data_IF_910961741854
#
_entry.id   IF_910961741854
#
_cell.length_a   1.000
_cell.length_b   1.000
_cell.length_c   1.000
_cell.angle_alpha   90.00
_cell.angle_beta   90.00
_cell.angle_gamma   90.00
#
_symmetry.space_group_name_H-M   'P 1'
#
loop_
_entity.id
_entity.type
_entity.pdbx_description
1 polymer ?
#
# COMPACT_ATOMS: atom_id res chain seq x y z
N UNK A 1 -72.71 53.30 1.44
CA UNK A 1 -72.09 53.04 0.90
C UNK A 1 -71.40 51.46 1.72
N UNK A 2 -71.34 50.46 1.56
CA UNK A 2 -71.01 49.25 1.59
C UNK A 2 -69.70 48.86 1.36
N UNK A 3 -68.15 48.73 1.94
CA UNK A 3 -66.90 48.36 1.76
C UNK A 3 -66.92 46.91 0.80
N UNK A 4 -66.24 46.99 0.14
CA UNK A 4 -66.24 45.67 -0.80
C UNK A 4 -65.12 44.94 0.12
N UNK A 5 -65.93 43.72 0.65
CA UNK A 5 -64.80 42.65 1.11
C UNK A 5 -64.17 42.06 -0.16
N UNK A 6 -62.84 41.53 0.13
CA UNK A 6 -61.89 40.47 -1.09
C UNK A 6 -62.68 39.33 -0.98
N UNK A 7 -62.68 38.61 -2.24
CA UNK A 7 -63.48 37.18 -2.10
C UNK A 7 -62.46 36.28 -1.92
N UNK A 8 -63.20 35.55 -1.19
CA UNK A 8 -62.32 34.43 -0.56
C UNK A 8 -61.37 33.73 -1.21
N UNK A 9 -62.18 33.68 -2.48
CA UNK A 9 -61.35 32.67 -3.27
C UNK A 9 -60.40 33.00 -4.09
N UNK A 10 -59.78 34.21 -4.02
CA UNK A 10 -58.71 35.37 -4.69
C UNK A 10 -57.92 34.52 -3.52
N UNK A 11 -58.09 35.18 -2.23
CA UNK A 11 -57.13 34.84 -1.09
C UNK A 11 -56.08 33.46 -0.86
N UNK A 12 -57.29 32.34 -1.74
CA UNK A 12 -56.87 30.96 -1.45
C UNK A 12 -56.06 30.78 -2.79
N UNK A 13 -56.36 31.24 -3.74
CA UNK A 13 -55.68 31.26 -5.23
C UNK A 13 -54.17 31.63 -4.84
N UNK A 14 -54.06 32.88 -4.21
CA UNK A 14 -52.80 33.44 -4.34
C UNK A 14 -51.90 32.52 -2.99
N UNK A 15 -52.18 32.14 -2.11
CA UNK A 15 -51.59 31.26 -0.79
C UNK A 15 -50.78 29.92 -1.90
N UNK A 16 -52.16 29.63 -2.31
CA UNK A 16 -51.39 28.42 -3.08
C UNK A 16 -50.69 28.86 -4.29
N UNK A 17 -50.34 29.46 -5.03
CA UNK A 17 -49.21 30.21 -6.12
C UNK A 17 -48.21 30.35 -4.80
N UNK A 18 -48.03 31.05 -3.88
CA UNK A 18 -46.75 30.87 -3.17
C UNK A 18 -46.01 29.70 -2.85
N UNK A 19 -47.16 29.19 -2.56
CA UNK A 19 -46.49 27.72 -1.52
C UNK A 19 -45.88 27.08 -2.44
N UNK A 20 -46.44 26.75 -3.61
CA UNK A 20 -45.70 26.32 -4.82
C UNK A 20 -44.66 27.19 -5.51
N UNK A 21 -44.40 28.32 -5.23
CA UNK A 21 -43.54 28.81 -5.61
C UNK A 21 -42.02 28.54 -4.59
N UNK A 22 -42.56 28.89 -3.21
CA UNK A 22 -41.48 28.57 -2.12
C UNK A 22 -40.98 27.10 -1.57
N UNK A 23 -41.96 26.28 -2.31
CA UNK A 23 -41.42 24.74 -2.81
C UNK A 23 -40.44 24.31 -3.77
N UNK A 24 -40.17 25.25 -5.14
CA UNK A 24 -39.53 24.91 -6.20
C UNK A 24 -38.27 25.80 -5.68
N UNK A 25 -37.89 26.44 -5.05
CA UNK A 25 -36.84 27.58 -4.54
C UNK A 25 -36.03 26.33 -3.23
N UNK A 26 -36.83 25.89 -2.42
CA UNK A 26 -35.97 25.39 -1.61
C UNK A 26 -35.82 23.82 -2.33
N UNK A 27 -36.40 23.54 -3.06
CA UNK A 27 -35.74 22.26 -3.53
C UNK A 27 -34.96 22.81 -4.96
N UNK A 28 -34.90 23.69 -5.29
CA UNK A 28 -33.36 23.97 -6.40
C UNK A 28 -32.09 24.24 -5.28
N UNK A 29 -32.32 24.59 -4.10
CA UNK A 29 -31.37 25.35 -3.03
C UNK A 29 -30.89 24.07 -2.54
N UNK A 30 -31.57 23.25 -2.15
CA UNK A 30 -31.25 21.71 -1.81
C UNK A 30 -30.40 21.10 -2.90
N UNK A 31 -30.92 20.40 -4.25
CA UNK A 31 -30.13 20.22 -5.20
C UNK A 31 -29.32 20.94 -5.55
N UNK A 32 -28.47 22.63 -5.61
CA UNK A 32 -27.39 22.77 -5.27
C UNK A 32 -26.57 22.72 -4.18
N UNK A 33 -26.89 22.53 -3.16
CA UNK A 33 -25.99 22.32 -2.34
C UNK A 33 -25.94 20.69 -1.69
N UNK A 34 -26.44 19.81 -2.29
CA UNK A 34 -25.77 18.14 -2.51
C UNK A 34 -25.00 18.16 -3.74
N UNK A 35 -25.22 19.26 -4.91
CA UNK A 35 -24.67 18.66 -5.88
C UNK A 35 -22.75 19.39 -5.32
N UNK A 36 -23.02 20.65 -4.80
CA UNK A 36 -21.94 21.44 -4.15
C UNK A 36 -21.05 20.16 -3.40
N UNK A 37 -21.87 19.51 -2.17
CA UNK A 37 -21.23 18.48 -1.55
C UNK A 37 -20.42 17.58 -2.16
N UNK A 38 -21.11 17.08 -3.21
CA UNK A 38 -20.64 15.95 -3.70
C UNK A 38 -19.35 16.08 -4.56
N UNK A 39 -19.35 17.76 -5.26
CA UNK A 39 -18.75 18.13 -6.03
C UNK A 39 -16.72 18.73 -5.22
N UNK A 40 -17.14 19.16 -3.92
CA UNK A 40 -16.17 18.82 -3.04
C UNK A 40 -15.96 17.54 -2.06
N UNK A 41 -16.83 16.45 -2.43
CA UNK A 41 -16.18 14.98 -1.89
C UNK A 41 -15.40 14.80 -3.24
N UNK A 42 -16.20 14.54 -4.01
CA UNK A 42 -15.07 14.37 -5.47
C UNK A 42 -13.54 15.03 -5.80
N UNK A 43 -13.64 16.38 -5.40
CA UNK A 43 -12.81 16.91 -5.46
C UNK A 43 -11.47 16.65 -4.22
N UNK A 44 -11.95 16.16 -3.02
CA UNK A 44 -11.04 15.63 -2.30
C UNK A 44 -10.80 14.24 -2.67
N UNK A 45 -9.47 14.07 -3.53
CA UNK A 45 -8.73 13.54 -3.31
C UNK A 45 -8.21 12.43 -1.99
N UNK A 46 -8.62 11.64 -1.87
CA UNK A 46 -7.36 11.03 -0.83
C UNK A 46 -6.47 11.21 -0.98
N UNK A 47 -5.70 11.57 0.19
CA UNK A 47 -4.57 12.36 0.23
C UNK A 47 -3.36 10.90 0.01
N UNK A 48 -2.91 10.43 -1.33
CA UNK A 48 -2.00 9.81 -1.31
C UNK A 48 -0.78 9.70 -0.39
N UNK A 49 -0.92 8.51 -0.13
CA UNK A 49 0.01 8.52 1.15
C UNK A 49 1.23 9.29 0.54
N UNK A 50 1.92 9.76 1.61
CA UNK A 50 2.89 10.84 1.42
C UNK A 50 4.14 9.74 1.00
N UNK A 51 4.62 9.56 0.13
CA UNK A 51 5.96 9.01 -0.09
C UNK A 51 7.15 8.54 1.05
N UNK A 52 7.00 9.83 1.71
CA UNK A 52 7.70 9.87 2.80
C UNK A 52 7.31 8.74 3.97
N UNK A 53 5.86 8.55 4.29
CA UNK A 53 5.40 7.99 4.80
C UNK A 53 5.80 6.30 5.31
N UNK A 54 5.82 5.93 3.70
CA UNK A 54 6.61 4.14 3.68
C UNK A 54 8.35 4.08 3.94
N UNK A 55 9.12 5.25 3.96
CA UNK A 55 10.65 5.37 3.64
C UNK A 55 11.12 5.26 5.39
N UNK A 56 9.93 6.11 6.27
CA UNK A 56 9.97 6.17 7.57
C UNK A 56 9.28 4.82 8.15
N UNK A 57 8.58 4.20 7.90
CA UNK A 57 8.00 3.39 8.42
C UNK A 57 9.25 1.79 8.78
N UNK A 58 8.82 0.81 10.33
CA UNK A 58 10.26 0.32 10.72
C UNK A 58 10.19 -0.98 9.30
N UNK A 59 9.93 -0.93 8.19
CA UNK A 59 9.91 -1.82 6.78
C UNK A 59 11.87 -2.23 7.27
N UNK A 60 11.65 -4.03 6.46
CA UNK A 60 13.01 -4.18 6.44
C UNK A 60 13.74 -3.73 5.24
N UNK A 61 14.95 -3.11 6.00
CA UNK A 61 15.81 -2.72 4.70
C UNK A 61 17.19 -2.50 5.11
N UNK A 62 18.08 -2.41 3.52
CA UNK A 62 19.27 -2.51 3.55
C UNK A 62 20.05 -1.64 2.82
N UNK A 63 21.29 -0.81 3.09
CA UNK A 63 21.68 0.61 2.54
C UNK A 63 21.69 1.80 3.48
N UNK A 64 22.00 2.37 2.90
CA UNK A 64 22.33 4.16 3.31
C UNK A 64 20.58 4.60 3.68
N UNK A 65 20.01 4.91 4.71
CA UNK A 65 19.14 6.00 4.30
C UNK A 65 19.03 7.08 4.02
N UNK A 66 20.02 7.99 3.37
CA UNK A 66 20.45 8.36 2.22
C UNK A 66 20.73 8.42 1.34
N UNK A 67 20.91 7.30 0.70
CA UNK A 67 20.73 6.60 -0.51
C UNK A 67 20.08 7.40 -1.82
N UNK A 68 20.84 8.19 -2.80
CA UNK A 68 20.03 8.81 -3.82
C UNK A 68 19.05 8.06 -4.34
N UNK A 69 18.84 6.98 -4.33
CA UNK A 69 17.92 5.79 -4.53
C UNK A 69 17.40 5.02 -3.78
N UNK A 70 16.28 4.91 -3.23
CA UNK A 70 15.38 3.58 -2.75
C UNK A 70 14.42 3.08 -3.76
N UNK A 71 14.91 1.63 -3.33
CA UNK A 71 14.39 0.64 -4.41
C UNK A 71 13.34 0.23 -3.11
N UNK A 72 11.72 -0.14 -3.46
CA UNK A 72 10.84 -0.48 -2.53
C UNK A 72 10.31 -1.20 -3.10
N UNK A 73 10.71 -3.26 -2.67
CA UNK A 73 10.15 -4.06 -3.47
C UNK A 73 8.38 -4.12 -2.29
N UNK A 74 7.49 -3.55 -3.31
CA UNK A 74 6.31 -4.79 -2.65
C UNK A 74 6.03 -6.72 -3.29
N UNK A 75 6.24 -7.35 -2.14
CA UNK A 75 6.62 -8.70 -2.33
C UNK A 75 4.96 -9.51 -1.65
N UNK A 76 5.16 -10.75 -2.18
CA UNK A 76 4.52 -11.55 -1.88
C UNK A 76 4.73 -13.32 -1.44
N UNK A 77 5.09 -13.95 -0.57
CA UNK A 77 5.78 -15.02 -0.18
C UNK A 77 5.21 -16.54 -0.63
N UNK A 78 3.63 -15.95 -1.30
CA UNK A 78 2.79 -17.18 -1.94
C UNK A 78 3.38 -17.26 -3.69
N UNK A 79 4.13 -15.83 -3.96
CA UNK A 79 4.04 -15.26 -5.37
C UNK A 79 5.56 -16.15 -5.94
N UNK A 80 5.54 -16.26 -6.68
CA UNK A 80 6.15 -17.49 -7.70
C UNK A 80 7.27 -16.68 -8.60
N UNK A 81 7.09 -15.67 -8.75
CA UNK A 81 7.71 -14.61 -9.69
C UNK A 81 8.87 -13.93 -8.96
N UNK A 82 8.48 -13.59 -7.09
CA UNK A 82 9.04 -13.30 -6.54
C UNK A 82 10.13 -13.97 -5.35
N UNK A 83 9.75 -15.06 -5.92
CA UNK A 83 10.69 -16.53 -5.30
C UNK A 83 11.62 -16.75 -6.35
N UNK A 84 11.14 -16.96 -7.81
CA UNK A 84 12.36 -17.03 -8.83
C UNK A 84 13.06 -15.68 -8.69
N UNK A 85 12.44 -14.09 -8.70
CA UNK A 85 14.04 -13.12 -8.61
C UNK A 85 14.49 -13.06 -7.71
N UNK A 86 14.05 -13.53 -6.55
CA UNK A 86 14.78 -13.49 -4.59
C UNK A 86 16.16 -14.73 -5.16
N UNK A 87 15.54 -16.20 -5.94
CA UNK A 87 16.30 -16.97 -6.09
C UNK A 87 17.42 -16.88 -6.82
N UNK A 88 17.39 -15.94 -7.49
CA UNK A 88 18.36 -15.39 -8.51
C UNK A 88 18.98 -14.63 -8.15
N UNK A 89 19.35 -13.95 -6.89
CA UNK A 89 20.22 -12.90 -6.02
C UNK A 89 20.08 -11.86 -6.81
N UNK A 90 18.95 -11.38 -7.07
CA UNK A 90 19.00 -10.16 -7.56
C UNK A 90 19.08 -8.85 -6.84
N UNK A 91 18.24 -8.55 -5.59
CA UNK A 91 18.47 -7.56 -4.55
C UNK A 91 20.19 -7.75 -4.35
N UNK A 92 20.92 -8.93 -4.17
CA UNK A 92 22.32 -8.45 -3.92
C UNK A 92 23.18 -8.52 -4.94
N UNK A 93 22.43 -8.42 -6.21
CA UNK A 93 23.31 -7.80 -7.95
C UNK A 93 23.21 -6.67 -7.56
N UNK A 94 21.97 -5.70 -7.37
CA UNK A 94 21.91 -4.60 -6.97
C UNK A 94 22.59 -4.05 -6.41
N UNK A 95 22.90 -4.50 -5.08
CA UNK A 95 23.55 -3.88 -3.68
C UNK A 95 24.93 -3.95 -4.66
N UNK A 96 25.29 -5.08 -4.97
CA UNK A 96 26.76 -4.78 -5.44
C UNK A 96 27.72 -4.25 -6.28
N UNK A 97 26.59 -4.31 -6.81
CA UNK A 97 26.46 -2.79 -8.50
C UNK A 97 26.46 -1.40 -8.05
N UNK A 98 25.77 -1.35 -7.47
CA UNK A 98 25.18 0.00 -6.31
C UNK A 98 25.93 0.75 -5.26
N UNK A 99 26.42 -0.40 -4.74
CA UNK A 99 26.65 -0.09 -2.97
C UNK A 99 25.76 1.06 -2.11
N UNK A 100 26.71 1.78 -1.71
CA UNK A 100 26.43 2.80 -0.87
C UNK A 100 24.81 4.17 -1.64
N UNK A 101 24.64 4.18 -2.76
CA UNK A 101 23.51 4.69 -3.75
C UNK A 101 22.45 3.98 -3.87
N UNK A 102 22.23 2.87 -3.40
CA UNK A 102 20.80 2.06 -3.73
C UNK A 102 20.72 1.83 -2.26
N UNK A 103 19.21 2.26 -1.56
CA UNK A 103 18.66 1.05 -0.56
C UNK A 103 17.60 0.85 -0.52
N UNK A 104 17.18 -0.30 -0.52
CA UNK A 104 16.32 -1.53 -0.52
C UNK A 104 15.60 -1.40 0.52
N UNK A 105 14.09 -1.62 -0.05
CA UNK A 105 12.86 -1.88 1.20
C UNK A 105 12.00 -2.42 1.26
N UNK A 106 11.66 -3.54 1.48
CA UNK A 106 10.69 -4.72 1.40
C UNK A 106 9.30 -3.75 2.08
N UNK A 107 8.16 -4.31 1.50
CA UNK A 107 7.06 -3.94 1.67
C UNK A 107 5.91 -4.98 1.33
N UNK A 108 5.08 -5.61 2.14
CA UNK A 108 4.48 -6.59 2.23
C UNK A 108 3.29 -5.99 1.45
N UNK A 109 2.91 -7.25 0.11
CA UNK A 109 1.96 -7.06 -0.27
C UNK A 109 1.50 -8.30 -0.75
N UNK A 110 0.58 -9.39 0.10
CA UNK A 110 -0.07 -10.51 0.76
C UNK A 110 -1.50 -10.55 -0.33
N UNK A 111 -1.31 -10.89 -1.52
CA UNK A 111 -2.45 -11.40 -2.23
C UNK A 111 -2.80 -12.48 -3.06
N UNK A 112 -1.62 -13.31 -3.26
CA UNK A 112 -1.50 -14.59 -4.13
C UNK A 112 -2.22 -15.62 -3.34
N UNK A 113 -1.82 -15.86 -2.08
CA UNK A 113 -2.46 -17.21 -1.65
C UNK A 113 -3.66 -16.97 -0.51
N UNK A 114 -4.15 -17.70 0.24
CA UNK A 114 -4.59 -17.69 1.76
C UNK A 114 -3.70 -17.38 3.01
N UNK A 115 -2.76 -18.16 2.65
CA UNK A 115 -1.42 -18.35 3.60
C UNK A 115 -0.72 -17.26 3.67
N UNK A 116 -0.15 -16.17 2.69
CA UNK A 116 0.40 -15.24 1.99
C UNK A 116 0.52 -13.92 3.32
N UNK A 117 -0.69 -13.81 4.19
CA UNK A 117 -0.73 -12.53 5.07
C UNK A 117 0.01 -13.12 6.04
N UNK A 118 -0.26 -14.68 6.64
CA UNK A 118 0.46 -15.39 7.73
C UNK A 118 1.80 -15.67 7.20
N UNK A 119 2.44 -15.83 5.99
CA UNK A 119 3.99 -15.90 5.90
C UNK A 119 4.34 -14.33 5.91
N UNK A 120 3.66 -12.80 5.32
CA UNK A 120 3.86 -11.70 5.67
C UNK A 120 4.39 -12.06 7.51
N UNK A 121 3.42 -11.72 8.00
CA UNK A 121 4.13 -11.50 9.64
C UNK A 121 5.11 -12.87 10.13
N UNK A 122 5.35 -13.77 9.75
CA UNK A 122 6.44 -14.48 9.65
C UNK A 122 7.65 -13.48 9.58
N UNK A 123 7.34 -12.94 8.07
CA UNK A 123 8.26 -12.49 8.13
C UNK A 123 9.06 -11.22 9.06
N UNK A 124 8.15 -10.24 9.60
CA UNK A 124 7.92 -9.33 10.37
C UNK A 124 8.20 -9.84 11.70
N UNK A 125 7.94 -10.71 12.53
CA UNK A 125 8.35 -11.79 13.20
C UNK A 125 9.99 -12.09 13.16
N UNK A 126 10.72 -12.33 12.38
CA UNK A 126 11.84 -12.07 11.88
C UNK A 126 12.89 -11.12 12.32
N UNK A 127 12.72 -10.22 11.66
CA UNK A 127 12.52 -8.82 11.50
C UNK A 127 12.51 -8.41 13.00
N UNK A 128 11.90 -8.84 14.45
CA UNK A 128 11.80 -8.38 15.72
C UNK A 128 13.49 -9.08 15.83
N UNK A 129 13.68 -9.66 15.37
CA UNK A 129 14.94 -10.60 15.69
C UNK A 129 16.28 -10.29 14.79
N UNK A 130 16.29 -9.68 13.83
CA UNK A 130 17.21 -8.60 12.76
C UNK A 130 17.57 -9.78 12.09
N UNK A 131 16.62 -10.96 11.84
CA UNK A 131 17.04 -11.73 10.85
C UNK A 131 16.19 -11.66 9.72
N UNK A 132 15.24 -10.92 9.69
CA UNK A 132 14.49 -10.51 8.13
C UNK A 132 15.36 -10.85 6.79
N UNK A 133 16.40 -10.47 6.52
CA UNK A 133 16.88 -11.21 5.42
C UNK A 133 17.26 -12.51 4.96
N UNK A 134 17.79 -12.87 6.29
CA UNK A 134 18.14 -14.19 6.49
C UNK A 134 17.05 -15.12 6.43
N UNK A 135 15.50 -15.11 6.78
CA UNK A 135 14.70 -15.78 6.81
C UNK A 135 14.31 -15.58 5.63
N UNK A 136 13.74 -14.41 4.93
CA UNK A 136 13.35 -14.69 3.62
C UNK A 136 14.26 -15.37 2.67
N UNK A 137 15.71 -15.19 2.46
CA UNK A 137 16.61 -15.62 1.77
C UNK A 137 16.62 -17.30 2.13
N UNK A 138 16.32 -17.67 2.71
CA UNK A 138 16.19 -18.77 3.56
C UNK A 138 15.03 -20.00 2.91
N UNK A 139 13.86 -18.71 3.45
CA UNK A 139 12.55 -19.30 2.27
C UNK A 139 12.16 -19.25 1.41
N UNK A 140 13.05 -18.37 0.47
CA UNK A 140 12.72 -18.49 -0.80
C UNK A 140 13.91 -19.75 -1.63
N UNK A 141 14.72 -19.50 -0.89
CA UNK A 141 16.24 -21.10 -1.19
C UNK A 141 15.32 -22.15 -1.11
N UNK A 142 14.62 -22.27 0.20
CA UNK A 142 14.23 -23.56 0.55
C UNK A 142 13.26 -24.18 0.30
N UNK A 143 11.64 -23.32 -0.61
CA UNK A 143 10.88 -23.22 -0.77
C UNK A 143 10.15 -24.54 -0.39
N UNK A 144 9.09 -25.03 0.39
CA UNK A 144 8.13 -26.34 0.74
C UNK A 144 6.89 -25.87 0.95
N UNK A 145 6.89 -24.93 1.16
CA UNK A 145 5.59 -23.86 1.23
C UNK A 145 5.51 -22.83 2.56
N UNK A 146 4.06 -22.43 2.20
CA UNK A 146 3.73 -21.25 3.06
C UNK A 146 3.10 -21.19 4.41
N UNK A 147 2.76 -22.39 4.44
CA UNK A 147 1.80 -23.12 5.83
C UNK A 147 2.55 -22.52 7.11
N UNK A 148 1.52 -22.25 7.94
CA UNK A 148 2.66 -22.11 9.31
C UNK A 148 3.23 -23.13 9.93
N UNK A 149 3.52 -24.39 9.24
CA UNK A 149 4.64 -25.30 10.15
C UNK A 149 6.04 -25.36 9.12
N UNK A 150 6.17 -24.72 7.97
CA UNK A 150 7.29 -24.75 7.07
C UNK A 150 7.80 -23.31 7.66
N UNK A 151 6.93 -21.96 8.03
CA UNK A 151 7.37 -20.80 8.56
C UNK A 151 7.95 -20.85 9.82
N UNK A 152 7.82 -21.94 10.46
CA UNK A 152 8.24 -22.45 11.84
C UNK A 152 9.57 -23.00 11.72
N UNK A 153 9.55 -23.88 10.77
CA UNK A 153 10.73 -24.54 10.25
C UNK A 153 11.56 -23.93 9.46
N UNK A 154 11.48 -22.84 9.09
CA UNK A 154 12.37 -22.17 8.37
C UNK A 154 13.28 -21.11 9.86
N UNK A 155 12.42 -20.51 10.39
CA UNK A 155 13.02 -19.66 11.52
C UNK A 155 14.06 -20.64 12.32
N UNK A 156 13.56 -21.89 12.63
CA UNK A 156 14.55 -22.99 13.75
C UNK A 156 15.81 -22.65 12.41
N UNK A 157 15.96 -22.97 11.50
CA UNK A 157 16.50 -23.46 10.35
C UNK A 157 18.05 -22.13 10.05
N UNK A 158 17.19 -21.36 10.71
CA UNK A 158 18.50 -20.15 10.57
C UNK A 158 18.40 -19.41 12.31
N UNK A 159 18.08 -20.59 12.77
CA UNK A 159 18.83 -20.30 14.31
C UNK A 159 17.93 -19.19 15.11
N UNK A 160 16.89 -18.88 14.84
CA UNK A 160 16.02 -17.90 15.33
C UNK A 160 15.49 -18.50 16.43
N UNK A 161 15.26 -17.66 17.67
CA UNK A 161 14.83 -18.15 19.05
C UNK A 161 13.26 -18.18 18.46
N UNK A 162 13.18 -19.97 18.69
CA UNK A 162 11.65 -20.52 18.07
C UNK A 162 10.65 -20.01 18.86
N UNK A 163 10.77 -19.72 20.17
CA UNK A 163 9.91 -19.50 21.20
C UNK A 163 9.06 -18.18 21.12
N UNK A 164 9.86 -16.94 20.91
CA UNK A 164 9.61 -16.13 20.49
C UNK A 164 8.91 -15.58 18.79
N UNK A 165 9.68 -16.40 17.89
CA UNK A 165 9.30 -16.75 16.73
C UNK A 165 7.83 -17.17 16.87
N UNK A 166 8.10 -18.16 17.39
CA UNK A 166 6.00 -19.01 17.22
C UNK A 166 5.19 -17.95 18.56
N UNK A 167 5.95 -17.70 18.99
CA UNK A 167 4.41 -16.28 19.79
C UNK A 167 3.86 -15.73 18.91
N UNK A 168 4.96 -14.88 18.56
CA UNK A 168 4.99 -13.67 17.51
C UNK A 168 4.12 -14.48 16.09
N UNK A 169 4.16 -15.33 15.76
CA UNK A 169 3.29 -15.56 14.75
C UNK A 169 2.40 -15.85 15.16
N UNK A 170 1.83 -16.78 16.32
CA UNK A 170 0.92 -17.49 16.80
C UNK A 170 -0.24 -16.48 16.96
N UNK A 171 0.34 -15.44 17.59
CA UNK A 171 -0.63 -14.15 18.51
C UNK A 171 -1.04 -13.12 17.33
N UNK A 172 -0.34 -13.10 16.03
CA UNK A 172 -0.79 -12.34 15.03
C UNK A 172 -0.69 -11.04 15.35
N UNK A 173 0.95 -10.50 15.91
CA UNK A 173 0.66 -9.31 16.86
C UNK A 173 1.08 -8.38 15.71
N UNK A 174 1.74 -9.01 14.42
CA UNK A 174 2.02 -8.33 13.19
C UNK A 174 1.34 -7.98 12.09
N UNK A 175 0.13 -8.92 11.92
CA UNK A 175 -0.81 -8.47 11.30
C UNK A 175 -1.15 -6.62 10.66
N UNK A 176 -0.97 -5.76 12.35
CA UNK A 176 -1.35 -4.15 11.90
C UNK A 176 -0.12 -4.07 10.67
N UNK A 177 1.15 -4.28 11.22
CA UNK A 177 2.00 -4.00 10.06
C UNK A 177 1.70 -4.39 8.62
N UNK A 178 1.84 -5.66 9.03
CA UNK A 178 1.29 -5.88 6.87
C UNK A 178 0.19 -5.47 6.36
N UNK A 179 -1.11 -4.95 7.18
CA UNK A 179 -1.89 -4.69 6.46
C UNK A 179 -1.74 -3.13 6.09
N UNK A 180 -0.90 -2.25 7.36
CA UNK A 180 -0.44 -0.87 6.81
C UNK A 180 0.44 -1.16 5.18
N UNK A 181 0.98 -1.80 4.83
CA UNK A 181 1.68 -2.29 3.46
C UNK A 181 0.91 -2.82 2.67
N UNK A 182 0.17 -3.62 2.97
CA UNK A 182 -1.39 -3.65 1.65
C UNK A 182 -1.84 -2.56 1.67
N UNK A 183 -2.21 -1.94 2.68
CA UNK A 183 -3.36 -0.58 1.96
C UNK A 183 -2.71 0.46 1.34
N UNK A 184 -1.37 0.34 1.36
CA UNK A 184 -0.41 1.15 0.62
C UNK A 184 -0.13 0.55 -0.74
N UNK A 185 0.03 -0.12 -0.53
CA UNK A 185 -0.20 -0.96 -2.39
C UNK A 185 -1.23 -1.05 -2.91
N UNK A 186 -2.55 -1.08 -2.50
CA UNK A 186 -3.75 -0.95 -2.62
C UNK A 186 -4.35 0.31 -2.99
N UNK A 187 -3.45 1.50 -2.27
CA UNK A 187 -4.01 3.13 -2.47
C UNK A 187 -3.23 3.06 -3.97
N UNK A 188 -2.06 2.81 -4.31
CA UNK A 188 -1.60 3.16 -4.96
C UNK A 188 -1.63 2.01 -6.51
N UNK A 189 -2.56 1.31 -6.54
CA UNK A 189 -3.40 0.59 -7.54
C UNK A 189 -2.15 -0.55 -8.24
N UNK A 190 -1.53 -1.39 -7.17
CA UNK A 190 -1.02 -2.16 -7.48
C UNK A 190 -1.31 -3.55 -7.87
N UNK A 191 -0.76 -3.89 -9.42
CA UNK A 191 -1.88 -5.00 -9.73
C UNK A 191 -1.05 -6.48 -9.55
N UNK A 192 0.18 -6.55 -8.53
CA UNK A 192 0.46 -7.65 -8.54
C UNK A 192 1.96 -7.63 -7.96
N UNK A 193 2.52 -8.45 -7.72
CA UNK A 193 4.03 -9.08 -7.43
C UNK A 193 4.57 -9.66 -8.13
N UNK A 194 6.30 -9.81 -7.88
CA UNK A 194 6.93 -8.25 -7.19
C UNK A 194 6.46 -6.78 -8.26
N UNK A 195 6.41 -5.95 -7.31
CA UNK A 195 6.36 -4.69 -7.68
C UNK A 195 7.50 -3.63 -6.97
N UNK A 196 8.20 -2.89 -7.94
CA UNK A 196 9.60 -2.08 -6.98
C UNK A 196 8.94 -0.52 -7.79
N UNK A 197 8.89 0.23 -6.73
CA UNK A 197 9.07 1.61 -6.85
C UNK A 197 10.37 2.05 -6.96
N UNK A 198 10.47 2.97 -7.37
CA UNK A 198 12.28 3.84 -7.13
C UNK A 198 11.78 4.94 -7.06
N UNK A 199 11.82 5.88 -5.55
CA UNK A 199 11.79 6.82 -5.25
C UNK A 199 10.57 7.72 -5.21
N UNK A 200 9.36 6.30 -4.91
CA UNK A 200 8.07 6.43 -4.75
C UNK A 200 7.33 6.57 -6.60
N UNK A 201 7.81 6.02 -7.16
CA UNK A 201 7.35 6.38 -8.34
C UNK A 201 7.40 4.32 -8.87
N UNK A 202 5.82 4.07 -9.97
CA UNK A 202 5.85 2.54 -9.90
C UNK A 202 6.73 2.83 -11.39
N UNK A 203 7.85 1.96 -11.36
CA UNK A 203 8.53 1.70 -12.28
C UNK A 203 8.69 0.96 -13.28
N UNK A 204 8.68 -0.89 -12.10
CA UNK A 204 8.87 -2.24 -12.82
C UNK A 204 7.89 -2.84 -11.97
N UNK A 205 7.06 -3.76 -12.81
CA UNK A 205 6.01 -4.76 -12.08
C UNK A 205 6.53 -6.15 -12.68
N UNK A 206 6.42 -7.06 -11.85
CA UNK A 206 6.68 -8.34 -12.20
C UNK A 206 8.54 -8.20 -12.03
N UNK A 207 8.75 -9.52 -12.46
CA UNK A 207 10.63 -9.49 -12.49
C UNK A 207 11.07 -9.13 -13.75
N UNK A 208 12.39 -8.88 -13.13
CA UNK A 208 13.15 -7.91 -14.16
C UNK A 208 14.60 -8.32 -13.72
N UNK A 209 15.40 -8.01 -15.30
CA UNK A 209 16.85 -8.21 -15.23
C UNK A 209 17.31 -7.04 -14.28
N UNK A 210 18.68 -7.27 -14.62
CA UNK A 210 19.61 -6.44 -13.90
C UNK A 210 19.72 -5.14 -14.95
N UNK A 211 19.72 -5.16 -16.21
CA UNK A 211 19.55 -4.13 -16.67
C UNK A 211 18.52 -3.24 -16.69
N UNK A 212 17.19 -4.07 -16.98
CA UNK A 212 16.01 -3.06 -16.73
C UNK A 212 15.93 -2.35 -15.43
N UNK A 213 16.72 -2.76 -14.51
CA UNK A 213 16.82 -2.23 -13.01
C UNK A 213 17.79 -1.20 -13.76
N UNK A 214 18.79 -1.13 -14.10
CA UNK A 214 20.14 -0.10 -14.24
C UNK A 214 19.47 0.73 -15.41
N UNK A 215 18.31 0.06 -16.35
CA UNK A 215 17.69 1.49 -16.88
C UNK A 215 17.06 2.37 -16.25
N UNK A 216 16.41 2.10 -14.97
CA UNK A 216 15.97 3.24 -14.21
C UNK A 216 17.09 4.06 -13.01
N UNK A 217 17.89 3.28 -12.75
CA UNK A 217 18.35 3.62 -10.96
C UNK A 217 19.49 4.89 -11.89
N UNK A 218 20.19 4.16 -13.49
CA UNK A 218 21.51 5.12 -14.21
C UNK A 218 21.03 6.71 -14.05
N UNK A 219 19.90 6.94 -14.51
CA UNK A 219 19.36 8.46 -15.09
C UNK A 219 19.26 9.18 -14.05
N UNK A 220 18.32 8.58 -12.42
CA UNK A 220 18.14 8.66 -11.59
C UNK A 220 19.47 9.69 -10.64
N UNK A 221 20.50 8.73 -11.06
CA UNK A 221 22.06 9.01 -10.08
C UNK A 221 22.66 10.06 -10.71
N UNK A 222 22.39 10.12 -12.44
CA UNK A 222 22.97 11.59 -13.36
C UNK A 222 21.80 12.69 -12.75
N UNK A 223 20.87 12.08 -12.21
CA UNK A 223 20.24 13.94 -11.69
C UNK A 223 20.45 14.35 -10.50
N UNK A 224 21.29 13.17 -9.70
CA UNK A 224 21.15 13.75 -8.48
C UNK A 224 22.91 14.70 -7.98
N UNK A 225 23.61 14.42 -9.31
CA UNK A 225 25.13 15.30 -9.39
C UNK A 225 24.97 16.76 -9.52
#
# INVERSE_FOLDING_TARGET
>A
MSPNRPNLMDQQNNTAKRNVAWGRWFLTAVCSIVLLVVIVLALRRPDRPNATAMIDRPNPQIGPRDAPVTIVEFGDYGCSSCLIWAAAGMRQQLLDKYGNKVRFVWADFPVITLESPKAAEAGRCAYDQNKFWEYQDYLYNNYQGIEIAYLKFYAGRIGLDQAMFDQCLDSGVKEAEVNLDFRDAMLRSLDGTPTFLFNNKVEIVGMASLDKFAAVIDPILAEAH
#
